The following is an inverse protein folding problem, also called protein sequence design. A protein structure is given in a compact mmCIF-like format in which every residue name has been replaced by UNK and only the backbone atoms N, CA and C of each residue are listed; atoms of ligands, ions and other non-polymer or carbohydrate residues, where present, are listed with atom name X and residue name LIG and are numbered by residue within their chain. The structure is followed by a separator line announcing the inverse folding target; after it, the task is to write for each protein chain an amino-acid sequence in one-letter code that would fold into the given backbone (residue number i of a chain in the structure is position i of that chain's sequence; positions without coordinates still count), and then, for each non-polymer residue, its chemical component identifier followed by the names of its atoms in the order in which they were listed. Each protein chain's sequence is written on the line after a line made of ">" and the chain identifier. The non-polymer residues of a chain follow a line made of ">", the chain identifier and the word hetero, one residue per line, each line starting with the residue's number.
data_IF_114790098475
#
_entry.id   IF_114790098475
#
_cell.length_a   1.000
_cell.length_b   1.000
_cell.length_c   1.000
_cell.angle_alpha   90.00
_cell.angle_beta   90.00
_cell.angle_gamma   90.00
#
_symmetry.space_group_name_H-M   'P 1'
#
loop_
_entity.id
_entity.type
_entity.pdbx_description
1 polymer ?
#
# COMPACT_ATOMS: atom_id res chain seq x y z
N UNK A 1 -3.92 2.68 -60.03
CA UNK A 1 -3.16 3.32 -58.75
C UNK A 1 -3.35 2.83 -57.69
N UNK A 2 -2.44 2.76 -56.86
CA UNK A 2 -2.01 2.06 -55.82
C UNK A 2 -2.06 2.89 -54.61
N UNK A 3 -3.40 2.20 -53.76
CA UNK A 3 -3.91 3.21 -52.86
C UNK A 3 -2.97 4.12 -51.81
N UNK A 4 -2.76 4.55 -51.47
CA UNK A 4 -1.86 5.22 -49.98
C UNK A 4 -2.15 4.41 -48.88
N UNK A 5 -1.59 4.00 -48.42
CA UNK A 5 -1.84 3.40 -47.11
C UNK A 5 -1.34 4.22 -46.23
N UNK A 6 -2.46 4.75 -45.91
CA UNK A 6 -1.82 6.03 -44.80
C UNK A 6 -1.44 5.01 -43.59
N UNK A 7 -0.62 5.78 -43.07
CA UNK A 7 0.23 5.36 -41.82
C UNK A 7 -0.39 4.95 -40.72
N UNK A 8 -0.75 3.28 -40.43
CA UNK A 8 -1.39 2.45 -39.79
C UNK A 8 -1.09 2.97 -38.35
N UNK A 9 -1.98 4.23 -37.31
CA UNK A 9 -0.93 4.43 -36.09
C UNK A 9 -2.17 3.66 -35.34
N UNK A 10 -1.89 2.79 -34.13
CA UNK A 10 -2.30 1.81 -33.35
C UNK A 10 -2.02 3.22 -31.55
N UNK A 11 -3.59 2.64 -31.00
CA UNK A 11 -3.48 3.67 -29.79
C UNK A 11 -3.58 2.74 -28.92
N UNK A 12 -3.02 2.55 -27.40
CA UNK A 12 -2.52 2.17 -26.48
C UNK A 12 -3.14 2.83 -24.91
N UNK A 13 -3.69 2.34 -24.06
CA UNK A 13 -3.81 3.36 -22.96
C UNK A 13 -3.47 2.07 -21.96
N UNK A 14 -2.97 3.29 -20.62
CA UNK A 14 -2.02 2.01 -20.13
C UNK A 14 -2.54 3.16 -18.64
N UNK A 15 -3.31 2.71 -17.43
CA UNK A 15 -3.51 2.93 -16.20
C UNK A 15 -2.43 2.32 -15.30
N UNK A 16 -1.79 3.76 -14.37
CA UNK A 16 -0.47 3.06 -13.60
C UNK A 16 -1.36 3.33 -12.19
N UNK A 17 -0.93 2.49 -11.35
CA UNK A 17 -1.17 2.26 -10.46
C UNK A 17 -0.15 2.19 -9.01
N UNK A 18 -0.01 2.57 -7.85
CA UNK A 18 0.86 2.27 -6.82
C UNK A 18 1.07 0.57 -6.41
N UNK A 19 1.99 -0.11 -5.89
CA UNK A 19 2.24 -1.24 -5.77
C UNK A 19 0.73 -1.38 -4.75
N UNK A 20 1.03 -0.97 -3.75
CA UNK A 20 0.00 -1.06 -2.58
C UNK A 20 -1.70 -1.54 -3.56
N UNK A 21 -1.44 -1.20 -4.91
CA UNK A 21 -3.30 -1.45 -5.11
C UNK A 21 -3.11 -2.85 -5.40
N UNK A 22 -2.04 -3.45 -5.38
CA UNK A 22 -2.45 -5.30 -5.65
C UNK A 22 -2.90 -5.80 -4.05
N UNK A 23 -2.87 -5.14 -3.17
CA UNK A 23 -3.13 -5.76 -1.93
C UNK A 23 -4.84 -5.34 -1.91
N UNK A 24 -5.37 -4.83 -2.66
CA UNK A 24 -6.91 -5.14 -3.18
C UNK A 24 -7.22 -6.35 -3.79
N UNK A 25 -6.90 -7.29 -3.98
CA UNK A 25 -6.67 -8.37 -5.01
C UNK A 25 -6.79 -9.57 -3.59
N UNK A 26 -6.02 -9.74 -2.53
CA UNK A 26 -5.85 -10.91 -1.54
C UNK A 26 -6.69 -9.98 -0.39
N UNK A 27 -7.56 -12.15 0.17
CA UNK A 27 -8.42 -11.29 1.19
C UNK A 27 -7.70 -12.33 1.88
N UNK A 28 -7.85 -12.12 3.26
CA UNK A 28 -7.47 -13.13 4.41
C UNK A 28 -8.33 -13.04 5.66
N UNK A 29 -8.08 -14.22 6.17
CA UNK A 29 -8.70 -14.02 7.86
C UNK A 29 -7.28 -14.75 8.41
N UNK A 30 -6.71 -13.77 9.75
CA UNK A 30 -5.30 -13.60 10.40
C UNK A 30 -6.09 -12.89 11.59
N UNK A 31 -4.85 -13.69 12.52
CA UNK A 31 -4.37 -13.03 13.99
C UNK A 31 -3.22 -12.45 13.97
N UNK A 32 -3.54 -11.20 14.87
CA UNK A 32 -1.93 -10.76 15.08
C UNK A 32 -1.92 -10.46 16.66
N UNK A 33 -0.52 -10.67 17.27
CA UNK A 33 -0.90 -10.50 18.95
C UNK A 33 0.43 -10.07 19.46
N UNK A 34 0.62 -9.46 20.50
CA UNK A 34 1.85 -8.93 21.08
C UNK A 34 2.08 -7.75 19.78
N UNK A 35 1.82 -7.19 19.03
CA UNK A 35 2.41 -6.63 17.80
C UNK A 35 1.76 -4.52 18.01
N UNK A 36 2.17 -3.74 17.39
CA UNK A 36 2.15 -2.71 17.33
C UNK A 36 1.77 -2.55 15.90
N UNK A 37 0.73 -1.47 15.60
CA UNK A 37 0.37 -1.21 14.17
C UNK A 37 1.16 -1.09 13.13
N UNK A 38 1.91 -0.13 13.22
CA UNK A 38 3.44 -0.13 12.05
C UNK A 38 3.74 -1.66 11.64
N UNK A 39 3.97 -2.76 13.01
CA UNK A 39 4.65 -3.89 12.86
C UNK A 39 3.59 -4.72 12.28
N UNK A 40 2.46 -4.80 12.14
CA UNK A 40 1.29 -5.25 11.39
C UNK A 40 1.22 -5.30 9.99
N UNK A 41 1.55 -3.89 9.79
CA UNK A 41 1.16 -3.08 8.40
C UNK A 41 2.43 -3.59 7.84
N UNK A 42 3.94 -3.21 8.25
CA UNK A 42 5.14 -4.12 7.90
C UNK A 42 5.19 -5.22 7.41
N UNK A 43 4.51 -6.28 8.18
CA UNK A 43 4.41 -7.42 7.85
C UNK A 43 3.18 -7.76 6.57
N UNK A 44 2.43 -7.37 6.57
CA UNK A 44 1.23 -7.45 5.92
C UNK A 44 1.98 -7.06 3.94
N UNK A 45 2.68 -5.59 4.30
CA UNK A 45 3.79 -4.89 3.22
C UNK A 45 5.01 -6.03 2.86
N UNK A 46 5.47 -7.02 3.66
CA UNK A 46 6.42 -7.16 3.56
C UNK A 46 5.98 -8.94 2.41
N UNK A 47 5.00 -9.41 2.85
CA UNK A 47 4.46 -10.30 2.43
C UNK A 47 4.03 -10.24 0.46
N UNK A 48 3.61 -9.10 0.62
CA UNK A 48 3.66 -8.95 -0.94
C UNK A 48 4.64 -8.30 -2.07
N UNK A 49 6.27 -8.77 -1.16
CA UNK A 49 7.18 -7.93 -2.08
C UNK A 49 7.29 -6.57 -1.64
N UNK A 50 6.97 -5.81 -0.79
CA UNK A 50 6.94 -4.58 -0.65
C UNK A 50 8.14 -4.18 0.81
N UNK A 51 9.17 -5.03 0.49
CA UNK A 51 10.80 -4.66 1.42
C UNK A 51 10.68 -2.95 1.99
N UNK A 52 11.74 -3.17 2.86
CA UNK A 52 11.86 -1.83 3.70
C UNK A 52 12.37 -0.77 3.00
N UNK A 53 12.60 -0.91 1.76
CA UNK A 53 12.90 0.06 1.00
C UNK A 53 11.81 1.19 0.41
N UNK A 54 10.82 0.44 0.30
CA UNK A 54 9.96 0.63 -0.80
C UNK A 54 8.76 1.23 0.41
N UNK A 55 8.64 1.78 1.80
CA UNK A 55 7.96 2.19 3.05
C UNK A 55 8.46 2.44 3.74
N UNK A 56 7.75 3.77 4.53
CA UNK A 56 8.95 4.26 5.91
C UNK A 56 7.68 4.43 6.50
N UNK A 57 7.75 4.44 8.06
CA UNK A 57 7.05 5.12 9.07
C UNK A 57 7.79 6.64 9.66
N UNK A 58 6.99 7.58 9.19
CA UNK A 58 7.18 9.28 10.32
C UNK A 58 6.20 9.36 11.27
N UNK A 59 6.32 8.80 12.38
CA UNK A 59 5.49 8.58 13.81
C UNK A 59 6.54 9.46 14.48
N UNK A 60 5.42 10.10 15.13
CA UNK A 60 6.27 11.23 16.43
C UNK A 60 6.48 10.23 17.40
N UNK A 61 5.75 9.17 17.70
CA UNK A 61 6.52 8.06 18.84
C UNK A 61 5.78 6.54 18.17
N UNK A 62 6.17 5.50 18.93
CA UNK A 62 5.84 4.13 18.97
C UNK A 62 4.72 3.96 19.19
N UNK A 63 3.34 3.57 19.12
CA UNK A 63 2.29 3.39 19.00
C UNK A 63 1.87 1.96 19.67
N UNK A 64 1.36 2.06 20.97
CA UNK A 64 1.23 1.06 21.80
C UNK A 64 0.66 -0.54 20.93
N UNK A 65 1.27 -1.59 21.75
CA UNK A 65 1.43 -3.13 21.33
C UNK A 65 -0.39 -3.05 21.24
N UNK A 66 -0.76 -3.81 20.18
CA UNK A 66 -2.26 -4.56 20.69
C UNK A 66 -2.42 -5.75 21.41
N UNK A 67 -3.00 -6.30 22.12
CA UNK A 67 -3.38 -7.35 22.54
C UNK A 67 -3.23 -8.51 21.70
N UNK A 68 -4.49 -8.03 20.83
CA UNK A 68 -5.18 -8.94 19.46
C UNK A 68 -5.81 -8.03 18.73
N UNK A 69 -5.32 -8.31 17.63
CA UNK A 69 -5.81 -7.86 16.17
C UNK A 69 -5.94 -8.66 15.53
N UNK A 70 -7.30 -8.46 14.37
CA UNK A 70 -8.04 -9.71 13.52
C UNK A 70 -8.08 -8.85 12.18
N UNK A 71 -7.48 -9.46 11.08
CA UNK A 71 -7.91 -8.96 9.72
C UNK A 71 -9.00 -10.22 9.70
N UNK A 72 -10.23 -9.84 9.31
CA UNK A 72 -11.21 -10.77 9.00
C UNK A 72 -12.33 -10.75 7.89
N UNK A 73 -11.82 -11.08 7.20
CA UNK A 73 -12.36 -11.75 5.60
C UNK A 73 -13.05 -10.14 4.79
N UNK A 74 -11.67 -9.69 4.75
CA UNK A 74 -10.89 -8.26 4.00
C UNK A 74 -9.76 -8.06 3.39
N UNK A 75 -9.95 -7.44 2.09
CA UNK A 75 -8.44 -7.30 1.21
C UNK A 75 -7.07 -6.63 2.24
N UNK A 76 -6.15 -7.18 2.13
CA UNK A 76 -5.16 -6.93 2.64
C UNK A 76 -4.89 -5.18 2.80
N UNK A 77 -5.19 -4.71 1.43
CA UNK A 77 -5.29 -2.88 1.51
C UNK A 77 -6.78 -2.71 2.00
N UNK A 78 -8.00 -3.26 2.22
CA UNK A 78 -8.68 -2.47 3.45
C UNK A 78 -8.30 -2.46 4.99
N UNK A 79 -7.83 -3.97 4.84
CA UNK A 79 -7.30 -4.08 6.07
C UNK A 79 -6.08 -2.78 6.80
N UNK A 80 -4.71 -2.82 5.95
CA UNK A 80 -4.37 -1.66 6.24
C UNK A 80 -4.98 -0.25 6.52
N UNK A 81 -6.10 0.11 5.59
CA UNK A 81 -6.79 1.30 5.34
C UNK A 81 -7.14 1.32 6.76
N UNK A 82 -8.17 0.34 7.28
CA UNK A 82 -9.09 0.45 8.32
C UNK A 82 -7.79 0.76 9.59
N UNK A 83 -6.49 -0.05 9.48
CA UNK A 83 -5.64 0.38 10.73
C UNK A 83 -5.17 1.37 10.70
N UNK A 84 -5.01 2.30 9.19
CA UNK A 84 -4.38 3.58 9.48
C UNK A 84 -5.39 4.14 10.08
N UNK A 85 -6.83 4.43 9.65
CA UNK A 85 -8.36 5.57 10.21
C UNK A 85 -8.03 4.95 11.12
N UNK A 86 -7.86 3.88 12.01
CA UNK A 86 -8.33 3.52 13.61
C UNK A 86 -7.04 4.08 14.41
N UNK A 87 -5.82 4.48 14.07
CA UNK A 87 -4.62 4.94 14.57
C UNK A 87 -4.31 6.59 14.36
N UNK A 88 -5.72 7.03 13.56
CA UNK A 88 -5.09 8.72 12.94
C UNK A 88 -3.70 8.65 12.03
N UNK A 89 -3.52 7.66 11.43
CA UNK A 89 -2.15 7.37 10.32
C UNK A 89 -3.07 8.18 8.96
N UNK A 90 -2.17 8.63 7.97
CA UNK A 90 -2.29 8.83 6.87
C UNK A 90 -1.13 8.18 6.19
N UNK A 91 -1.10 7.80 4.54
CA UNK A 91 -0.20 7.63 4.15
C UNK A 91 -0.25 8.52 3.00
N UNK A 92 1.00 8.39 2.02
CA UNK A 92 1.09 9.29 0.58
C UNK A 92 2.30 8.69 -0.15
N UNK A 93 2.35 8.97 -1.47
CA UNK A 93 3.25 8.26 -2.36
C UNK A 93 4.39 9.28 -2.67
N UNK A 94 5.71 9.47 -2.39
CA UNK A 94 6.89 9.55 -2.69
C UNK A 94 7.13 9.33 -4.43
N UNK A 95 7.51 10.05 -5.17
CA UNK A 95 8.41 9.53 -6.81
C UNK A 95 8.83 10.10 -7.24
N UNK A 96 10.42 8.87 -7.59
CA UNK A 96 11.32 9.41 -8.26
C UNK A 96 11.32 8.72 -9.75
N UNK A 97 12.14 9.10 -10.29
CA UNK A 97 12.43 8.64 -11.77
C UNK A 97 12.70 7.12 -11.93
N UNK A 98 13.38 6.63 -10.55
CA UNK A 98 13.11 5.13 -10.42
C UNK A 98 12.54 4.34 -9.50
N UNK A 99 11.86 5.36 -8.83
CA UNK A 99 11.04 4.61 -7.64
C UNK A 99 10.07 5.67 -7.09
N UNK A 100 8.90 4.50 -6.49
CA UNK A 100 8.14 5.00 -5.27
C UNK A 100 8.27 4.67 -4.26
N UNK A 101 8.11 5.13 -3.13
CA UNK A 101 8.07 4.76 -1.69
C UNK A 101 6.42 5.23 -1.26
N UNK A 102 6.42 4.39 -0.37
CA UNK A 102 4.60 4.63 0.36
C UNK A 102 5.41 5.19 1.74
N UNK A 103 4.73 6.60 2.07
CA UNK A 103 5.30 6.96 3.41
C UNK A 103 3.95 6.92 4.39
N UNK A 104 4.04 6.11 5.41
CA UNK A 104 3.12 6.70 6.54
C UNK A 104 3.28 7.85 7.60
N UNK A 105 2.34 8.74 7.90
CA UNK A 105 2.85 9.92 8.90
C UNK A 105 1.52 10.02 9.90
N UNK A 106 1.63 10.57 10.69
CA UNK A 106 0.70 11.20 11.30
C UNK A 106 0.15 12.65 11.18
N UNK A 107 -0.46 12.83 10.96
CA UNK A 107 -1.30 14.67 11.33
C UNK A 107 -0.44 14.96 12.16
N UNK A 108 0.73 16.06 11.66
CA UNK A 108 1.28 17.37 12.74
C UNK A 108 -0.06 17.96 12.73
N UNK A 109 -0.65 18.58 14.07
CA UNK A 109 -1.29 20.04 14.48
C UNK A 109 -0.02 20.89 14.50
#
# INVERSE_FOLDING_TARGET
>A
AQGDAGRRLTHYSITLRPHLARLAHRTNQRIFQHRTVPQIIAQVLEEHGLLATHYRFQLASVPPEREYCVQYHESDLHFIQRLCEEEGLHYHFEHSPSAHQLVFGEDQA
#
